data_IF_460999185114
#
_entry.id   IF_460999185114
#
_cell.length_a   1.000
_cell.length_b   1.000
_cell.length_c   1.000
_cell.angle_alpha   90.00
_cell.angle_beta   90.00
_cell.angle_gamma   90.00
#
_symmetry.space_group_name_H-M   'P 1'
#
loop_
_entity.id
_entity.type
_entity.pdbx_description
1 polymer ?
#
# COMPACT_ATOMS: atom_id res chain seq x y z
N UNK A 1 2.07 -20.63 73.36
CA UNK A 1 0.75 -19.62 72.72
C UNK A 1 1.43 -19.46 71.53
N UNK A 2 0.75 -19.51 70.20
CA UNK A 2 1.14 -19.41 68.80
C UNK A 2 0.13 -18.98 68.36
N UNK A 3 0.93 -17.25 68.01
CA UNK A 3 0.43 -16.30 66.86
C UNK A 3 0.44 -16.88 65.53
N UNK A 4 -0.56 -17.43 64.67
CA UNK A 4 -0.55 -17.12 63.22
C UNK A 4 -0.93 -16.20 62.26
N UNK A 5 0.37 -15.53 61.89
CA UNK A 5 0.03 -14.31 60.89
C UNK A 5 -0.69 -14.78 59.72
N UNK A 6 -1.89 -14.21 59.27
CA UNK A 6 -2.53 -14.39 58.17
C UNK A 6 -1.83 -13.76 57.09
N UNK A 7 -1.19 -14.05 55.54
CA UNK A 7 -0.80 -13.52 55.17
C UNK A 7 -1.94 -13.05 53.99
N UNK A 8 -2.41 -12.34 53.87
CA UNK A 8 -3.20 -11.95 52.52
C UNK A 8 -2.65 -11.77 50.94
N UNK A 9 -2.90 -12.88 50.35
CA UNK A 9 -2.80 -12.73 49.02
C UNK A 9 -3.58 -11.59 48.17
N UNK A 10 -3.26 -10.67 47.47
CA UNK A 10 -3.30 -9.72 46.70
C UNK A 10 -3.11 -10.30 45.28
N UNK A 11 -4.51 -10.75 44.84
CA UNK A 11 -4.08 -11.52 43.38
C UNK A 11 -5.42 -10.68 42.54
N UNK A 12 -4.94 -9.80 41.91
CA UNK A 12 -5.95 -9.37 40.42
C UNK A 12 -6.44 -8.26 40.45
N UNK A 13 -5.86 -7.37 39.57
CA UNK A 13 -6.19 -6.05 39.29
C UNK A 13 -5.40 -5.51 37.93
N UNK A 14 -4.57 -6.04 37.04
CA UNK A 14 -3.26 -5.65 36.12
C UNK A 14 -3.82 -6.08 34.47
N UNK A 15 -4.93 -6.96 34.56
CA UNK A 15 -5.09 -7.71 33.32
C UNK A 15 -5.86 -6.85 32.45
N UNK A 16 -6.55 -6.41 33.09
CA UNK A 16 -8.18 -5.94 32.18
C UNK A 16 -8.40 -4.77 31.67
N UNK A 17 -7.28 -3.80 31.79
CA UNK A 17 -7.05 -2.03 31.36
C UNK A 17 -6.48 -2.19 30.22
N UNK A 18 -5.23 -2.90 30.01
CA UNK A 18 -4.76 -3.20 28.68
C UNK A 18 -5.60 -3.77 27.67
N UNK A 19 -6.39 -4.85 27.47
CA UNK A 19 -7.01 -5.24 26.53
C UNK A 19 -8.62 -4.37 26.07
N UNK A 20 -8.69 -3.39 26.84
CA UNK A 20 -9.85 -2.44 26.53
C UNK A 20 -9.40 -1.53 26.20
N UNK A 21 -8.13 -0.77 25.86
CA UNK A 21 -7.30 0.17 25.33
C UNK A 21 -7.17 -0.17 23.79
N UNK A 22 -6.32 -1.75 23.97
CA UNK A 22 -6.20 -1.58 22.40
C UNK A 22 -7.56 -2.42 21.66
N UNK A 23 -8.32 -2.57 21.96
CA UNK A 23 -9.67 -2.53 21.56
C UNK A 23 -9.86 -1.20 20.98
N UNK A 24 -10.02 -0.35 22.16
CA UNK A 24 -10.35 0.82 21.90
C UNK A 24 -10.01 1.57 20.58
N UNK A 25 -8.03 1.40 20.77
CA UNK A 25 -7.68 1.95 19.62
C UNK A 25 -8.08 1.10 18.28
N UNK A 26 -8.03 -0.25 18.13
CA UNK A 26 -8.40 -0.90 16.97
C UNK A 26 -9.40 -0.73 16.00
N UNK A 27 -10.43 -0.49 17.19
CA UNK A 27 -11.70 0.04 16.93
C UNK A 27 -12.12 1.63 16.08
N UNK A 28 -11.13 2.39 16.54
CA UNK A 28 -10.77 3.51 16.02
C UNK A 28 -10.16 3.43 14.95
N UNK A 29 -9.40 2.92 14.34
CA UNK A 29 -8.44 2.43 13.46
C UNK A 29 -9.39 2.49 12.25
N UNK A 30 -10.15 0.95 12.63
CA UNK A 30 -11.09 0.76 11.47
C UNK A 30 -12.35 1.60 11.26
N UNK A 31 -12.70 2.69 12.09
CA UNK A 31 -13.66 3.20 11.78
C UNK A 31 -13.19 4.66 10.95
N UNK A 32 -11.88 5.02 11.28
CA UNK A 32 -10.54 5.60 10.23
C UNK A 32 -10.75 5.27 9.19
N UNK A 33 -10.14 4.04 8.59
CA UNK A 33 -10.18 3.37 7.21
C UNK A 33 -11.06 3.30 6.34
N UNK A 34 -12.65 3.33 7.05
CA UNK A 34 -13.96 3.19 6.32
C UNK A 34 -14.37 4.70 5.86
N UNK A 35 -13.76 5.54 6.62
CA UNK A 35 -13.91 6.85 6.58
C UNK A 35 -13.06 7.35 5.31
N UNK A 36 -12.01 7.01 5.22
CA UNK A 36 -11.42 6.80 4.11
C UNK A 36 -11.31 6.63 2.70
N UNK A 37 -11.91 5.16 3.42
CA UNK A 37 -12.25 4.10 2.02
C UNK A 37 -13.30 4.67 1.36
N UNK A 38 -14.15 5.34 1.97
CA UNK A 38 -15.37 6.04 1.45
C UNK A 38 -15.27 7.07 0.79
N UNK A 39 -14.17 8.16 1.11
CA UNK A 39 -13.64 9.51 0.70
C UNK A 39 -13.47 9.28 -0.59
N UNK A 40 -12.29 8.19 -0.72
CA UNK A 40 -11.62 7.58 -1.89
C UNK A 40 -12.53 6.94 -3.10
N UNK A 41 -14.29 6.48 -2.55
CA UNK A 41 -14.93 6.04 -3.29
C UNK A 41 -15.92 6.79 -4.29
N UNK A 42 -16.03 8.29 -3.48
CA UNK A 42 -17.09 8.89 -3.38
C UNK A 42 -16.28 10.31 -4.49
N UNK A 43 -15.12 10.36 -4.49
CA UNK A 43 -13.89 10.82 -5.22
C UNK A 43 -13.47 10.35 -6.62
N UNK A 44 -13.71 9.98 -7.63
CA UNK A 44 -12.83 9.65 -8.76
C UNK A 44 -11.88 10.87 -8.96
N UNK A 45 -10.38 10.22 -8.58
CA UNK A 45 -9.05 10.43 -8.93
C UNK A 45 -9.01 10.68 -10.46
N UNK A 46 -8.33 11.52 -10.99
CA UNK A 46 -7.87 11.15 -12.06
C UNK A 46 -6.60 10.99 -12.51
N UNK A 47 -6.29 10.22 -12.37
CA UNK A 47 -4.98 9.29 -12.39
C UNK A 47 -4.40 9.13 -13.87
N UNK A 48 -3.25 10.20 -13.96
CA UNK A 48 -2.41 10.29 -15.34
C UNK A 48 -0.92 10.03 -15.22
N UNK A 49 -0.13 9.85 -16.20
CA UNK A 49 1.27 9.73 -16.20
C UNK A 49 2.29 10.73 -15.70
N UNK A 50 2.83 10.54 -14.80
CA UNK A 50 3.76 11.19 -13.94
C UNK A 50 5.12 11.15 -14.39
N UNK A 51 5.65 11.99 -15.02
CA UNK A 51 6.80 11.58 -15.34
C UNK A 51 8.43 11.87 -14.56
N UNK A 52 8.05 12.50 -13.65
CA UNK A 52 8.75 12.23 -12.55
C UNK A 52 9.07 10.90 -11.94
N UNK A 53 7.91 10.13 -12.09
CA UNK A 53 8.18 8.98 -11.39
C UNK A 53 8.12 7.61 -12.78
N UNK A 54 8.73 8.06 -13.96
CA UNK A 54 8.58 6.91 -14.83
C UNK A 54 9.81 6.70 -14.84
N UNK A 55 10.14 4.97 -15.02
CA UNK A 55 11.36 4.33 -14.63
C UNK A 55 12.62 4.99 -15.78
N UNK A 56 12.37 5.22 -16.65
CA UNK A 56 13.58 6.21 -17.11
C UNK A 56 13.86 7.44 -16.77
N UNK A 57 13.28 8.14 -15.69
CA UNK A 57 13.75 8.97 -14.92
C UNK A 57 13.89 7.91 -13.54
N UNK A 58 13.72 7.10 -12.75
CA UNK A 58 14.03 6.83 -11.90
C UNK A 58 15.15 6.25 -12.00
N UNK A 59 15.61 5.56 -13.15
CA UNK A 59 16.90 4.52 -13.29
C UNK A 59 17.62 5.60 -13.80
N UNK A 60 17.94 6.56 -14.47
CA UNK A 60 18.68 8.16 -14.91
C UNK A 60 18.92 8.31 -13.22
N UNK A 61 18.22 9.39 -12.31
CA UNK A 61 18.22 9.30 -11.31
C UNK A 61 19.11 8.29 -10.49
N UNK A 62 18.90 6.94 -10.38
CA UNK A 62 19.77 6.20 -9.75
C UNK A 62 21.40 5.91 -10.44
N UNK A 63 21.84 5.79 -11.37
CA UNK A 63 22.79 6.18 -12.18
C UNK A 63 23.64 7.22 -11.41
N UNK A 64 22.90 8.35 -11.44
CA UNK A 64 23.40 9.78 -11.28
C UNK A 64 23.98 9.54 -9.92
N UNK A 65 22.89 9.09 -8.82
CA UNK A 65 23.63 8.89 -7.41
C UNK A 65 24.57 7.69 -7.02
N UNK A 66 25.12 6.69 -8.34
CA UNK A 66 26.31 5.84 -8.11
C UNK A 66 25.30 4.29 -7.98
N UNK A 67 24.06 4.70 -8.09
CA UNK A 67 23.35 3.33 -7.68
C UNK A 67 24.00 2.49 -9.25
N UNK A 68 23.37 1.27 -9.25
CA UNK A 68 23.26 0.09 -10.82
C UNK A 68 21.70 -0.17 -10.58
N UNK A 69 21.07 0.27 -11.86
CA UNK A 69 19.27 -0.15 -11.72
C UNK A 69 19.46 -1.41 -12.24
N UNK A 70 18.28 -2.01 -12.12
CA UNK A 70 18.15 -2.86 -12.31
C UNK A 70 17.38 -2.72 -14.25
N UNK A 71 17.79 -3.59 -15.27
CA UNK A 71 17.40 -3.36 -16.77
C UNK A 71 15.54 -3.21 -16.61
N UNK A 72 15.43 -2.21 -16.99
CA UNK A 72 13.98 -1.58 -16.93
C UNK A 72 13.33 -2.40 -18.24
N UNK A 73 13.66 -3.27 -19.02
CA UNK A 73 13.21 -4.40 -19.42
C UNK A 73 12.35 -5.38 -18.60
N UNK A 74 13.00 -5.95 -17.64
CA UNK A 74 13.06 -6.86 -17.05
C UNK A 74 12.71 -6.35 -15.26
N UNK A 75 12.00 -5.63 -15.52
CA UNK A 75 11.85 -4.75 -13.71
C UNK A 75 10.63 -5.14 -13.59
N UNK A 76 10.59 -5.57 -11.98
CA UNK A 76 9.10 -5.32 -10.88
C UNK A 76 9.34 -4.42 -10.60
N UNK A 77 7.85 -3.86 -11.09
CA UNK A 77 7.62 -2.54 -10.77
C UNK A 77 6.20 -2.36 -9.39
N UNK A 78 6.13 -1.83 -8.40
CA UNK A 78 5.21 -1.63 -7.37
C UNK A 78 4.65 0.20 -7.10
N UNK A 79 3.55 0.33 -7.63
CA UNK A 79 3.03 1.57 -7.39
C UNK A 79 1.87 1.19 -6.07
N UNK A 80 2.19 2.76 -5.14
CA UNK A 80 1.20 2.35 -3.97
C UNK A 80 0.20 3.58 -4.29
N UNK A 81 -1.29 3.28 -3.90
CA UNK A 81 -2.08 4.53 -4.74
C UNK A 81 -2.36 4.43 -6.08
N UNK A 82 -2.24 3.75 -6.48
CA UNK A 82 -2.34 3.43 -8.07
C UNK A 82 -3.33 4.12 -8.34
N UNK A 83 -4.52 4.32 -8.28
CA UNK A 83 -5.74 4.54 -8.40
C UNK A 83 -6.37 3.32 -9.71
N UNK A 84 -7.12 4.58 -10.27
CA UNK A 84 -7.61 3.14 -11.58
C UNK A 84 -5.94 2.42 -12.60
N UNK A 85 -4.72 3.17 -11.99
CA UNK A 85 -3.69 2.96 -13.14
C UNK A 85 -3.31 3.53 -14.04
N UNK A 86 -3.65 4.41 -13.93
CA UNK A 86 -3.37 6.07 -15.22
C UNK A 86 -1.74 6.02 -15.40
N UNK A 87 -1.18 6.05 -14.22
CA UNK A 87 0.51 6.16 -14.35
C UNK A 87 0.83 4.78 -14.21
N UNK A 88 0.77 3.85 -13.84
CA UNK A 88 1.28 2.39 -14.07
C UNK A 88 1.11 1.63 -15.16
N UNK A 89 -0.31 2.08 -15.64
CA UNK A 89 -0.40 1.23 -17.19
C UNK A 89 -0.19 1.86 -17.88
N UNK A 90 0.26 3.26 -18.14
CA UNK A 90 1.33 3.35 -19.19
C UNK A 90 2.36 3.23 -19.55
N UNK A 91 3.24 3.12 -18.63
CA UNK A 91 4.39 2.41 -18.17
C UNK A 91 4.91 0.48 -18.48
N UNK A 92 3.54 -0.23 -18.28
CA UNK A 92 3.13 -1.73 -18.45
C UNK A 92 3.31 -1.82 -20.34
N UNK A 93 2.59 -0.75 -20.78
CA UNK A 93 2.60 -0.44 -22.76
C UNK A 93 3.94 -0.36 -22.98
N UNK A 94 5.16 0.65 -22.19
CA UNK A 94 6.22 0.51 -22.81
C UNK A 94 7.03 -0.25 -22.14
N UNK A 95 6.94 -1.44 -21.38
CA UNK A 95 8.23 -2.32 -20.81
C UNK A 95 7.31 -3.71 -21.08
N UNK A 96 6.85 -4.44 -22.19
CA UNK A 96 6.14 -5.23 -21.85
C UNK A 96 6.69 -6.69 -21.57
N UNK A 97 8.17 -6.36 -21.04
CA UNK A 97 9.07 -7.58 -20.69
C UNK A 97 9.25 -7.47 -18.70
N UNK A 98 8.93 -6.46 -18.39
CA UNK A 98 8.57 -5.71 -17.20
C UNK A 98 6.96 -6.19 -16.33
N UNK A 99 6.94 -6.26 -15.54
CA UNK A 99 6.08 -6.72 -14.30
C UNK A 99 5.36 -5.98 -13.52
N UNK A 100 4.27 -5.10 -13.03
CA UNK A 100 3.41 -4.05 -13.10
C UNK A 100 2.48 -4.69 -12.00
N UNK A 101 2.97 -3.50 -10.77
CA UNK A 101 1.77 -3.96 -9.96
C UNK A 101 1.29 -2.86 -9.15
N UNK A 102 0.02 -2.56 -9.08
CA UNK A 102 -0.08 -1.99 -8.57
C UNK A 102 -1.37 -1.93 -7.71
N UNK A 103 -1.52 -1.28 -6.57
CA UNK A 103 -2.41 -1.39 -5.49
C UNK A 103 -3.37 -0.12 -4.74
N UNK A 104 -4.40 0.09 -4.53
CA UNK A 104 -5.35 0.81 -4.13
C UNK A 104 -6.64 0.39 -2.96
N UNK A 105 -6.74 1.48 -2.06
CA UNK A 105 -7.94 1.08 -1.44
C UNK A 105 -9.07 1.00 -1.84
N UNK A 106 -9.24 1.51 -3.11
CA UNK A 106 -10.79 2.04 -3.92
C UNK A 106 -10.76 0.88 -4.44
N UNK A 107 -11.85 0.10 -4.78
CA UNK A 107 -12.37 -1.38 -5.08
C UNK A 107 -13.74 -1.02 -6.38
N UNK A 108 -13.32 -0.03 -6.38
CA UNK A 108 -14.25 0.83 -8.02
C UNK A 108 -13.09 1.09 -8.80
N UNK A 109 -12.21 1.77 -8.43
CA UNK A 109 -10.98 2.25 -9.29
C UNK A 109 -10.04 1.19 -9.33
N UNK A 110 -9.77 0.18 -8.47
CA UNK A 110 -9.14 -0.88 -8.81
C UNK A 110 -10.13 -1.81 -9.91
N UNK A 111 -11.55 -1.99 -10.00
CA UNK A 111 -12.52 -2.73 -11.02
C UNK A 111 -12.38 -1.78 -12.06
N UNK A 112 -12.07 -0.90 -12.23
CA UNK A 112 -12.31 0.23 -13.39
C UNK A 112 -10.74 0.38 -14.52
N UNK A 113 -9.78 0.44 -13.33
CA UNK A 113 -8.10 -0.04 -14.33
C UNK A 113 -8.30 -1.26 -14.55
N UNK A 114 -8.75 -2.48 -14.19
CA UNK A 114 -8.35 -4.16 -14.35
C UNK A 114 -9.45 -4.11 -15.73
N UNK A 115 -10.74 -3.58 -15.74
CA UNK A 115 -11.53 -3.46 -17.26
C UNK A 115 -10.59 -2.74 -18.51
N UNK A 116 -9.76 -2.08 -17.65
CA UNK A 116 -9.07 -1.06 -18.61
C UNK A 116 -7.77 -1.86 -19.16
N UNK A 117 -7.56 -2.15 -18.95
CA UNK A 117 -6.34 -3.51 -18.97
C UNK A 117 -7.12 -4.49 -18.84
N UNK A 118 -7.71 -5.18 -19.66
CA UNK A 118 -8.23 -6.30 -19.58
C UNK A 118 -8.53 -5.58 -21.77
N UNK A 119 -9.42 -4.85 -22.12
CA UNK A 119 -9.64 -4.08 -22.84
C UNK A 119 -8.22 -3.53 -23.50
N UNK A 120 -7.47 -3.48 -23.22
CA UNK A 120 -5.81 -3.04 -24.26
C UNK A 120 -5.03 -4.09 -24.25
N UNK A 121 -5.04 -5.12 -23.56
CA UNK A 121 -4.81 -6.82 -23.84
C UNK A 121 -3.67 -6.82 -23.12
N UNK A 122 -3.34 -5.91 -22.34
CA UNK A 122 -2.21 -5.74 -21.35
C UNK A 122 -2.08 -7.22 -20.38
N UNK A 123 -1.39 -7.85 -20.22
CA UNK A 123 -0.86 -9.23 -19.44
C UNK A 123 0.53 -9.23 -18.34
N UNK A 124 0.93 -8.13 -18.54
CA UNK A 124 1.93 -8.03 -17.54
C UNK A 124 1.90 -6.71 -16.43
N UNK A 125 0.76 -6.20 -16.27
CA UNK A 125 0.37 -5.42 -15.28
C UNK A 125 -0.95 -6.22 -14.32
N UNK A 126 -0.81 -5.83 -13.17
CA UNK A 126 -2.38 -6.48 -11.89
C UNK A 126 -2.48 -4.92 -11.21
N UNK A 127 -4.09 -4.89 -10.69
CA UNK A 127 -4.41 -4.04 -10.17
C UNK A 127 -4.96 -4.82 -9.16
N UNK A 128 -4.84 -4.51 -7.65
CA UNK A 128 -5.38 -4.83 -6.31
C UNK A 128 -5.49 -4.07 -5.46
N UNK A 129 -7.26 -4.39 -4.81
CA UNK A 129 -7.39 -3.82 -3.80
C UNK A 129 -6.69 -4.05 -2.33
N UNK A 130 -6.08 -2.94 -1.98
CA UNK A 130 -5.13 -3.49 -0.73
C UNK A 130 -4.68 -2.11 -0.15
N UNK A 131 -4.30 -2.21 1.22
CA UNK A 131 -3.99 -1.48 2.43
C UNK A 131 -2.83 -1.59 2.16
N UNK A 132 -1.77 0.01 1.96
CA UNK A 132 -0.36 -0.68 1.70
C UNK A 132 -0.13 -0.51 3.53
N UNK A 133 -0.77 -0.71 4.67
CA UNK A 133 -0.21 -1.39 5.48
C UNK A 133 -0.48 -2.70 5.57
N UNK A 134 -1.41 -3.26 4.76
CA UNK A 134 -1.41 -4.76 4.60
C UNK A 134 -0.21 -5.03 4.09
N UNK A 135 0.85 -4.50 3.66
CA UNK A 135 1.53 -5.39 2.42
C UNK A 135 2.99 -5.82 3.46
N UNK A 136 2.94 -7.44 3.31
CA UNK A 136 4.27 -7.74 4.15
C UNK A 136 4.95 -8.52 3.07
N UNK A 137 6.02 -9.57 3.29
CA UNK A 137 6.68 -10.62 2.66
C UNK A 137 6.51 -11.52 1.79
N UNK A 138 5.25 -11.40 1.86
CA UNK A 138 4.22 -12.39 0.71
C UNK A 138 4.07 -11.98 -0.77
N UNK A 139 4.13 -10.16 -0.60
CA UNK A 139 3.76 -9.76 -1.86
C UNK A 139 5.21 -9.69 -2.69
N UNK A 140 6.42 -9.70 -2.15
CA UNK A 140 7.24 -10.33 -3.08
C UNK A 140 8.64 -9.11 -2.47
N UNK A 141 9.58 -9.15 -3.58
CA UNK A 141 10.16 -8.20 -4.02
C UNK A 141 9.78 -7.07 -5.24
N UNK A 142 10.43 -6.27 -4.92
CA UNK A 142 10.48 -5.19 -6.41
C UNK A 142 11.70 -4.29 -6.71
N UNK A 143 11.91 -4.03 -7.79
CA UNK A 143 12.90 -2.98 -8.48
C UNK A 143 12.72 -1.85 -8.09
N UNK A 144 11.89 -1.11 -8.76
CA UNK A 144 11.17 -0.15 -8.15
C UNK A 144 9.74 -0.06 -7.72
N UNK A 145 9.66 0.85 -6.23
CA UNK A 145 8.26 1.28 -5.90
C UNK A 145 8.34 2.86 -6.13
N UNK A 146 6.88 3.02 -6.97
CA UNK A 146 6.48 4.64 -6.70
C UNK A 146 5.40 4.99 -5.96
N UNK A 147 5.56 6.18 -5.57
CA UNK A 147 4.28 6.55 -4.63
C UNK A 147 4.05 8.15 -5.44
N UNK A 148 3.28 8.19 -6.21
CA UNK A 148 3.28 9.25 -7.31
C UNK A 148 2.45 10.44 -6.38
N UNK A 149 1.23 9.76 -5.73
CA UNK A 149 0.73 11.21 -5.17
C UNK A 149 -0.10 11.07 -3.21
N UNK A 150 -0.03 9.82 -3.07
CA UNK A 150 -0.16 9.46 -1.76
C UNK A 150 0.47 10.17 -1.03
N UNK A 151 1.48 10.75 -1.13
CA UNK A 151 2.63 11.85 0.17
C UNK A 151 1.65 12.50 0.62
N UNK A 152 0.68 13.23 0.36
CA UNK A 152 0.54 14.21 0.47
C UNK A 152 -1.26 14.20 1.90
N UNK A 153 -1.10 12.52 2.19
CA UNK A 153 -2.46 11.99 3.05
C UNK A 153 -1.66 11.26 3.90
N UNK A 154 -0.31 10.65 3.83
CA UNK A 154 0.24 9.76 4.86
C UNK A 154 0.47 10.59 6.01
N UNK A 155 -0.68 10.56 7.08
CA UNK A 155 -0.26 11.34 8.27
C UNK A 155 1.08 10.67 8.95
N UNK A 156 1.99 11.35 9.29
CA UNK A 156 3.01 11.19 9.91
C UNK A 156 2.81 10.69 11.76
#
# INVERSE_FOLDING_TARGET
>A
MKQESKQKKNVGTSVMGNDIETTQNTMHVLDENKVLKKSYEDVVYISQPFGATSLNTLAARALLFGLNPVSLKKARVLELGCSFGGNIISQALYYPEASFTGIDLSSSQIKMGNELIASIGLSNIHLLEKDNLDIDDSFGTFDYIIVPVSYTHLRA
#
